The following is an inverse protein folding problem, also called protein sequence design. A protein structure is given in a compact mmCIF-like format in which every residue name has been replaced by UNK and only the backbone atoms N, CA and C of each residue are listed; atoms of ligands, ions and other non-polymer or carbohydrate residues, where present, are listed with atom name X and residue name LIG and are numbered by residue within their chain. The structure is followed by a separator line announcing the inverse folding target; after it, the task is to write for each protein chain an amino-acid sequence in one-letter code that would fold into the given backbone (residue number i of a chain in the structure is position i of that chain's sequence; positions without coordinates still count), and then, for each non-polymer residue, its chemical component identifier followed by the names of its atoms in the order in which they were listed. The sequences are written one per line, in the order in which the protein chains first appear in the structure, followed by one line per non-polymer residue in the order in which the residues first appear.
data_IF_836010250577
#
_entry.id   IF_836010250577
#
_cell.length_a   1.000
_cell.length_b   1.000
_cell.length_c   1.000
_cell.angle_alpha   90.00
_cell.angle_beta   90.00
_cell.angle_gamma   90.00
#
_symmetry.space_group_name_H-M   'P 1'
#
loop_
_entity.id
_entity.type
_entity.pdbx_description
1 polymer ?
#
# COMPACT_ATOMS: atom_id res chain seq x y z
N UNK A 1 23.69 26.51 4.91
CA UNK A 1 24.75 27.64 4.10
C UNK A 1 25.53 28.60 4.48
N UNK A 2 25.37 29.13 5.57
CA UNK A 2 26.51 30.19 5.94
C UNK A 2 27.78 29.35 7.05
N UNK A 3 27.73 28.12 7.77
CA UNK A 3 28.25 27.45 8.47
C UNK A 3 30.08 26.89 7.42
N UNK A 4 28.76 26.06 6.13
CA UNK A 4 29.52 25.39 5.58
C UNK A 4 30.50 25.92 4.71
N UNK A 5 29.69 27.51 3.74
CA UNK A 5 30.51 28.55 3.07
C UNK A 5 32.01 29.06 4.14
N UNK A 6 31.84 29.17 5.20
CA UNK A 6 32.88 29.66 6.17
C UNK A 6 34.15 28.63 6.38
N UNK A 7 33.29 27.28 6.98
CA UNK A 7 34.29 26.18 6.73
C UNK A 7 35.18 26.40 5.86
N UNK A 8 34.53 26.14 4.19
CA UNK A 8 35.14 26.36 3.20
C UNK A 8 36.11 27.74 2.83
N UNK A 9 35.48 28.74 3.07
CA UNK A 9 36.70 29.65 2.93
C UNK A 9 37.96 29.67 4.18
N UNK A 10 37.67 29.26 4.97
CA UNK A 10 39.19 29.04 5.95
C UNK A 10 39.55 26.97 5.73
N UNK A 11 39.72 26.35 5.06
CA UNK A 11 40.58 25.50 4.25
C UNK A 11 41.16 26.09 3.29
N UNK A 12 40.55 27.40 2.14
CA UNK A 12 41.05 28.28 1.19
C UNK A 12 42.25 28.79 1.77
N UNK A 13 42.41 29.13 3.22
CA UNK A 13 43.50 29.58 3.57
C UNK A 13 44.71 28.92 3.97
N UNK A 14 44.81 27.88 4.06
CA UNK A 14 46.02 26.46 4.36
C UNK A 14 46.80 27.00 3.95
N UNK A 15 48.13 26.78 3.85
CA UNK A 15 49.27 27.44 3.21
C UNK A 15 49.30 26.27 1.66
N UNK A 16 49.38 25.13 2.53
CA UNK A 16 49.43 24.27 1.35
C UNK A 16 47.49 24.18 0.34
N UNK A 17 48.38 24.73 -0.46
CA UNK A 17 46.96 24.57 -1.92
C UNK A 17 46.43 24.04 -2.26
N UNK A 18 47.07 22.64 -2.40
CA UNK A 18 46.81 21.00 -2.66
C UNK A 18 45.71 20.16 -1.36
N UNK A 19 46.57 20.27 -0.19
CA UNK A 19 45.45 20.08 0.89
C UNK A 19 43.95 20.90 0.96
N UNK A 20 44.26 22.30 1.07
CA UNK A 20 43.23 23.19 1.36
C UNK A 20 42.11 22.45 0.08
N UNK A 21 42.79 22.61 -1.13
CA UNK A 21 41.67 21.81 -2.47
C UNK A 21 40.66 20.88 -2.19
N UNK A 22 41.48 19.51 -1.78
CA UNK A 22 41.47 18.92 -1.18
C UNK A 22 40.21 18.12 -0.40
N UNK A 23 40.47 19.50 1.11
CA UNK A 23 39.60 19.66 2.30
C UNK A 23 38.54 20.24 1.81
N UNK A 24 38.55 21.13 0.75
CA UNK A 24 37.03 21.88 0.48
C UNK A 24 36.21 20.81 -0.34
N UNK A 25 36.74 20.12 -0.87
CA UNK A 25 36.14 19.11 -1.81
C UNK A 25 35.42 18.15 -1.08
N UNK A 26 36.04 17.26 -0.69
CA UNK A 26 35.73 16.76 1.02
C UNK A 26 34.44 17.46 2.02
N UNK A 27 34.13 18.71 1.95
CA UNK A 27 33.20 19.30 2.71
C UNK A 27 32.12 19.29 1.75
N UNK A 28 32.35 19.89 0.54
CA UNK A 28 31.46 19.97 -0.20
C UNK A 28 30.47 18.68 -0.74
N UNK A 29 31.40 16.77 -0.27
CA UNK A 29 31.14 15.94 -0.91
C UNK A 29 30.05 16.08 0.32
N UNK A 30 30.80 15.97 1.74
CA UNK A 30 30.23 16.10 3.00
C UNK A 30 28.43 16.17 3.11
N UNK A 31 28.38 17.49 2.64
CA UNK A 31 27.42 18.28 2.60
C UNK A 31 26.56 17.51 1.66
N UNK A 32 26.89 17.43 0.24
CA UNK A 32 25.84 16.95 -0.91
C UNK A 32 24.86 15.42 -0.33
N UNK A 33 26.81 14.67 0.54
CA UNK A 33 25.92 13.43 0.99
C UNK A 33 25.13 13.64 2.08
N UNK A 34 24.82 14.45 3.18
CA UNK A 34 24.32 14.86 4.32
C UNK A 34 22.63 15.68 3.69
N UNK A 35 22.86 15.58 2.55
CA UNK A 35 21.41 16.35 1.85
C UNK A 35 20.79 15.65 1.06
N UNK A 36 21.24 14.41 0.89
CA UNK A 36 20.80 13.63 0.02
C UNK A 36 20.59 12.63 1.27
N UNK A 37 21.16 11.60 1.98
CA UNK A 37 20.67 10.92 3.61
C UNK A 37 19.28 11.50 3.78
N UNK A 38 19.48 12.53 4.49
CA UNK A 38 18.12 13.79 4.56
C UNK A 38 16.81 13.42 4.22
N UNK A 39 17.18 13.77 2.83
CA UNK A 39 15.64 13.62 1.50
C UNK A 39 15.24 11.50 1.88
N UNK A 40 16.30 11.29 1.65
CA UNK A 40 15.98 9.55 1.29
C UNK A 40 15.37 9.02 2.79
N UNK A 41 16.24 9.41 3.92
CA UNK A 41 15.28 9.21 5.00
C UNK A 41 13.71 9.46 5.83
N UNK A 42 13.58 11.22 4.88
CA UNK A 42 12.25 11.75 4.67
C UNK A 42 11.76 10.93 4.17
N UNK A 43 11.62 10.49 3.19
CA UNK A 43 10.89 9.86 1.80
C UNK A 43 10.92 8.75 2.74
N UNK A 44 11.76 7.54 3.25
CA UNK A 44 11.61 6.79 3.71
C UNK A 44 10.64 6.64 5.42
N UNK A 45 10.81 7.25 6.08
CA UNK A 45 10.51 7.44 7.27
C UNK A 45 8.97 7.70 7.19
N UNK A 46 8.75 8.77 6.00
CA UNK A 46 7.44 9.01 5.91
C UNK A 46 6.42 7.94 5.31
N UNK A 47 6.66 7.37 4.36
CA UNK A 47 6.36 5.69 3.76
C UNK A 47 6.34 4.70 5.07
N UNK A 48 7.28 4.96 5.92
CA UNK A 48 7.43 4.00 7.07
C UNK A 48 6.51 4.09 7.56
N UNK A 49 6.12 5.62 8.47
CA UNK A 49 5.53 5.64 9.24
C UNK A 49 3.67 5.72 8.94
N UNK A 50 3.65 6.43 7.88
CA UNK A 50 2.47 6.26 6.80
C UNK A 50 1.83 5.40 6.33
N UNK A 51 2.43 4.34 5.86
CA UNK A 51 1.98 2.92 5.05
C UNK A 51 2.11 1.74 5.87
N UNK A 52 3.63 1.36 5.90
CA UNK A 52 3.90 0.05 6.37
C UNK A 52 3.48 -0.09 8.08
N UNK A 53 3.89 1.16 8.85
CA UNK A 53 3.43 0.75 10.20
C UNK A 53 1.96 0.54 10.52
N UNK A 54 1.06 1.33 9.95
CA UNK A 54 -0.39 1.16 10.31
C UNK A 54 -0.87 -0.35 9.40
N UNK A 55 -0.18 -1.08 8.45
CA UNK A 55 -0.63 -2.56 7.70
C UNK A 55 0.34 -3.35 9.05
N UNK A 56 1.28 -2.89 9.55
CA UNK A 56 1.91 -3.97 10.80
C UNK A 56 1.16 -3.94 11.95
N UNK A 57 0.26 -3.10 12.36
CA UNK A 57 -0.84 -2.86 13.44
C UNK A 57 -1.69 -3.61 13.39
N UNK A 58 -2.12 -3.39 11.75
CA UNK A 58 -3.52 -4.27 11.59
C UNK A 58 -3.14 -5.87 11.60
N UNK A 59 -2.36 -5.83 10.72
CA UNK A 59 -1.67 -7.61 11.10
C UNK A 59 -1.90 -8.10 13.04
N UNK A 60 -0.73 -7.04 13.55
CA UNK A 60 -1.15 -7.49 14.81
C UNK A 60 -2.20 -7.44 15.41
N UNK A 61 -3.25 -6.80 15.32
CA UNK A 61 -4.35 -6.50 15.84
C UNK A 61 -5.53 -7.76 15.16
N UNK A 62 -5.17 -7.74 13.97
CA UNK A 62 -5.68 -9.77 13.33
C UNK A 62 -5.16 -10.81 14.27
N UNK A 63 -4.04 -10.73 14.55
CA UNK A 63 -3.16 -12.04 15.33
C UNK A 63 -3.58 -12.16 16.52
N UNK A 64 -3.84 -11.13 17.19
CA UNK A 64 -4.07 -11.28 18.82
C UNK A 64 -5.64 -10.74 18.82
N UNK A 65 -6.57 -10.48 18.01
CA UNK A 65 -8.09 -10.31 18.02
C UNK A 65 -8.41 -11.70 17.93
N UNK A 66 -7.77 -13.04 16.65
CA UNK A 66 -7.99 -14.35 16.56
C UNK A 66 -6.81 -15.13 17.16
N UNK A 67 -6.66 -14.68 18.16
CA UNK A 67 -6.58 -16.05 19.26
C UNK A 67 -7.40 -17.11 19.69
N UNK A 68 -6.66 -18.31 20.16
CA UNK A 68 -7.55 -19.13 20.56
C UNK A 68 -8.25 -18.96 21.71
N UNK A 69 -7.84 -18.76 22.66
CA UNK A 69 -8.08 -17.80 23.82
C UNK A 69 -9.52 -16.75 23.15
N UNK A 70 -9.41 -15.79 22.79
CA UNK A 70 -9.99 -14.47 22.29
C UNK A 70 -11.21 -15.38 21.72
N UNK A 71 -10.83 -15.94 20.21
CA UNK A 71 -11.60 -16.64 19.51
C UNK A 71 -12.92 -17.76 20.44
N UNK A 72 -12.42 -18.60 21.63
CA UNK A 72 -13.19 -19.23 22.14
C UNK A 72 -14.42 -18.13 23.60
N UNK A 73 -13.77 -16.94 23.63
CA UNK A 73 -14.50 -16.70 24.36
C UNK A 73 -15.82 -15.63 23.55
N UNK A 74 -15.35 -15.62 22.21
CA UNK A 74 -16.19 -14.68 21.39
C UNK A 74 -16.83 -15.66 20.70
N UNK A 75 -16.51 -16.33 20.14
CA UNK A 75 -17.55 -17.41 18.99
C UNK A 75 -17.45 -18.91 19.89
N UNK A 76 -16.86 -19.51 20.44
CA UNK A 76 -17.21 -20.43 21.37
C UNK A 76 -16.41 -21.41 20.50
N UNK A 77 -15.23 -21.23 19.66
CA UNK A 77 -14.65 -22.04 18.89
C UNK A 77 -13.34 -21.43 19.01
N UNK A 78 -12.53 -22.63 19.00
CA UNK A 78 -10.75 -22.17 18.83
C UNK A 78 -9.86 -21.93 17.31
N UNK A 79 -10.93 -22.02 16.44
CA UNK A 79 -10.33 -22.13 14.90
C UNK A 79 -11.26 -21.02 14.24
N UNK A 80 -10.63 -20.06 13.11
CA UNK A 80 -11.27 -19.33 11.63
C UNK A 80 -12.01 -20.57 10.99
N UNK A 81 -10.93 -21.23 10.34
CA UNK A 81 -11.47 -22.43 9.55
C UNK A 81 -10.80 -23.31 10.16
N UNK A 82 -11.11 -24.65 10.07
CA UNK A 82 -10.85 -26.14 10.26
C UNK A 82 -11.09 -26.52 8.66
N UNK A 83 -10.04 -27.06 7.93
CA UNK A 83 -9.97 -27.59 6.87
C UNK A 83 -10.05 -28.91 6.84
N UNK A 84 -10.90 -29.98 6.99
CA UNK A 84 -10.43 -31.44 7.00
C UNK A 84 -9.58 -32.01 6.57
N UNK A 85 -8.12 -31.92 6.49
CA UNK A 85 -7.38 -32.26 5.92
C UNK A 85 -7.16 -34.29 5.95
N UNK A 86 -6.88 -35.55 5.10
CA UNK A 86 -6.97 -36.83 5.02
C UNK A 86 -5.76 -37.05 6.29
N UNK A 87 -4.90 -36.03 6.48
CA UNK A 87 -4.04 -36.37 7.79
C UNK A 87 -4.39 -36.17 8.90
N UNK A 88 -3.97 -36.33 10.45
CA UNK A 88 -4.52 -36.06 11.74
C UNK A 88 -4.42 -34.85 11.97
N UNK A 89 -3.56 -33.94 11.40
CA UNK A 89 -3.12 -32.63 12.35
C UNK A 89 -3.97 -31.71 10.90
N UNK A 90 -4.93 -30.87 11.66
CA UNK A 90 -5.51 -29.54 10.47
C UNK A 90 -4.25 -28.74 10.41
N UNK A 91 -4.79 -28.25 9.17
CA UNK A 91 -3.72 -27.04 8.65
C UNK A 91 -4.26 -26.31 9.27
N UNK A 92 -3.63 -25.57 10.42
CA UNK A 92 -4.19 -24.05 10.86
C UNK A 92 -3.49 -22.96 10.10
N UNK A 93 -4.28 -22.58 9.04
CA UNK A 93 -4.04 -21.59 8.33
C UNK A 93 -3.90 -20.44 9.12
N UNK A 94 -3.12 -19.22 9.28
CA UNK A 94 -3.13 -18.22 10.41
C UNK A 94 -4.21 -17.06 10.59
N UNK A 95 -4.49 -16.98 11.09
CA UNK A 95 -6.01 -15.55 10.71
C UNK A 95 -5.29 -14.29 10.29
N UNK A 96 -4.32 -13.77 9.92
CA UNK A 96 -3.67 -13.00 9.13
C UNK A 96 -3.51 -13.59 7.39
N UNK A 97 -3.70 -14.79 7.29
CA UNK A 97 -3.99 -15.19 5.82
C UNK A 97 -5.51 -15.12 5.33
N UNK A 98 -6.32 -15.84 5.93
CA UNK A 98 -7.68 -15.12 6.03
C UNK A 98 -8.36 -14.00 5.90
N UNK A 99 -7.55 -12.63 6.81
CA UNK A 99 -8.08 -11.49 6.42
C UNK A 99 -7.25 -10.87 5.50
N UNK A 100 -6.41 -11.31 4.50
CA UNK A 100 -6.19 -10.85 3.29
C UNK A 100 -6.92 -11.43 2.28
N UNK A 101 -7.07 -12.76 2.18
CA UNK A 101 -8.29 -13.77 1.38
C UNK A 101 -9.28 -12.62 1.29
N UNK A 102 -9.66 -12.30 3.03
CA UNK A 102 -11.26 -11.82 2.51
C UNK A 102 -11.11 -10.45 2.06
N UNK A 103 -10.05 -9.65 1.64
CA UNK A 103 -10.05 -8.31 0.95
C UNK A 103 -9.74 -8.61 -0.22
N UNK A 104 -9.23 -9.58 -0.90
CA UNK A 104 -8.62 -9.91 -2.39
C UNK A 104 -10.05 -10.71 -2.46
N UNK A 105 -11.71 -10.95 -2.22
CA UNK A 105 -12.50 -11.43 -2.20
C UNK A 105 -13.35 -10.31 -2.33
N UNK A 106 -13.43 -9.13 -1.08
CA UNK A 106 -14.01 -8.16 -1.82
C UNK A 106 -13.56 -7.65 -3.05
N UNK A 107 -12.45 -7.34 -3.47
CA UNK A 107 -11.80 -6.70 -4.51
C UNK A 107 -12.77 -7.39 -5.60
N UNK A 108 -12.54 -8.75 -6.13
CA UNK A 108 -13.08 -9.48 -6.75
C UNK A 108 -14.62 -9.47 -7.28
N UNK A 109 -15.39 -9.77 -5.92
CA UNK A 109 -16.58 -8.91 -5.53
C UNK A 109 -17.03 -7.96 -6.53
N UNK A 110 -16.00 -6.80 -5.89
CA UNK A 110 -16.35 -5.46 -6.45
C UNK A 110 -16.06 -5.42 -7.95
N UNK A 111 -15.44 -5.59 -8.38
CA UNK A 111 -14.97 -6.00 -9.91
C UNK A 111 -16.60 -6.72 -10.78
N UNK A 112 -16.36 -8.11 -10.15
CA UNK A 112 -17.84 -8.49 -10.79
C UNK A 112 -19.18 -8.04 -10.71
N UNK A 113 -19.40 -7.43 -9.52
CA UNK A 113 -20.44 -6.45 -9.24
C UNK A 113 -20.61 -5.47 -10.46
N UNK A 114 -19.47 -4.26 -10.23
CA UNK A 114 -19.40 -3.39 -11.26
C UNK A 114 -19.35 -3.90 -12.91
N UNK A 115 -19.17 -5.04 -13.20
CA UNK A 115 -19.36 -5.42 -14.33
C UNK A 115 -20.94 -6.26 -14.70
N UNK A 116 -21.60 -6.79 -13.34
CA UNK A 116 -22.78 -6.76 -13.98
C UNK A 116 -23.68 -5.68 -14.04
N UNK A 117 -23.57 -5.29 -12.93
CA UNK A 117 -24.29 -3.32 -13.31
C UNK A 117 -23.89 -2.68 -14.62
N UNK A 118 -22.70 -3.14 -15.08
CA UNK A 118 -22.35 -2.53 -16.90
C UNK A 118 -22.99 -3.07 -17.59
N UNK A 119 -23.21 -4.64 -17.75
CA UNK A 119 -23.95 -5.78 -18.50
C UNK A 119 -25.56 -4.87 -18.31
N UNK A 120 -26.49 -4.85 -16.98
CA UNK A 120 -27.61 -4.79 -17.37
C UNK A 120 -27.64 -2.98 -17.78
N UNK A 121 -27.57 -2.01 -17.38
CA UNK A 121 -27.29 -1.18 -18.12
C UNK A 121 -27.69 -0.65 -19.73
N UNK A 122 -26.39 -1.77 -20.61
CA UNK A 122 -26.28 -1.76 -21.67
C UNK A 122 -27.54 -2.27 -22.72
N UNK A 123 -28.04 -3.71 -21.79
CA UNK A 123 -29.55 -4.32 -22.26
C UNK A 123 -30.78 -3.36 -22.07
N UNK A 124 -30.57 -2.31 -20.75
CA UNK A 124 -31.81 -1.27 -20.70
C UNK A 124 -31.58 -0.42 -22.03
N UNK A 125 -30.48 -0.01 -22.43
CA UNK A 125 -30.36 0.96 -23.43
C UNK A 125 -30.53 0.54 -24.13
N UNK A 126 -30.46 -0.45 -25.39
CA UNK A 126 -30.49 -1.29 -26.41
C UNK A 126 -32.36 -1.51 -26.26
N UNK A 127 -32.51 -2.27 -25.52
CA UNK A 127 -34.20 -2.22 -25.89
C UNK A 127 -34.86 -0.60 -25.40
N UNK A 128 -34.41 0.42 -24.75
CA UNK A 128 -35.38 1.85 -25.54
C UNK A 128 -34.80 2.15 -26.49
N UNK A 129 -33.53 1.55 -27.33
CA UNK A 129 -33.33 2.38 -28.48
C UNK A 129 -34.18 1.51 -29.41
N UNK A 130 -34.73 0.32 -29.11
CA UNK A 130 -35.52 -0.48 -30.33
C UNK A 130 -37.20 -0.03 -29.95
N UNK A 131 -37.13 0.49 -29.17
CA UNK A 131 -38.83 1.31 -28.44
C UNK A 131 -39.34 2.64 -29.36
N UNK A 132 -37.88 3.28 -29.22
CA UNK A 132 -37.91 4.55 -29.66
C UNK A 132 -37.56 4.26 -31.61
N UNK A 133 -37.19 3.15 -31.62
CA UNK A 133 -36.91 2.86 -33.38
C UNK A 133 -38.35 2.65 -34.16
N UNK A 134 -39.17 1.78 -33.03
CA UNK A 134 -40.46 1.36 -33.34
C UNK A 134 -41.35 1.90 -33.81
N UNK A 135 -41.18 3.06 -32.75
CA UNK A 135 -42.43 4.20 -32.73
C UNK A 135 -41.86 5.16 -34.10
N UNK A 136 -40.59 5.58 -34.42
CA UNK A 136 -40.18 6.31 -35.18
C UNK A 136 -40.79 5.69 -36.73
N UNK A 137 -40.51 4.65 -36.68
CA UNK A 137 -41.19 3.48 -38.10
C UNK A 137 -42.70 3.90 -38.42
N UNK A 138 -43.72 3.28 -37.37
CA UNK A 138 -44.88 3.97 -37.35
C UNK A 138 -45.63 5.18 -37.76
N UNK A 139 -44.49 6.01 -37.41
CA UNK A 139 -45.04 7.64 -37.81
C UNK A 139 -44.88 8.01 -39.08
N UNK A 140 -44.12 6.84 -40.08
CA UNK A 140 -43.61 7.27 -41.41
C UNK A 140 -44.30 6.38 -42.16
N UNK A 141 -45.36 5.76 -41.67
CA UNK A 141 -46.26 5.44 -42.62
C UNK A 141 -47.72 5.72 -42.39
#
# INVERSE_FOLDING_TARGET
FHYWYQLRAETMKIEDETVGRRMARNIDQAELNRVYYDYFFEGLMLGLAGKVIPIFFMFGFVNEFYKPEQMRLYFGREYVVAIPTTGSEPLLSGPVFWYVFSILVCYVLWFAVSRIVAMIRSSAKAEQKKEIAATAAKETV
#
